data_IF_656945108161
#
_entry.id   IF_656945108161
#
_cell.length_a   1.000
_cell.length_b   1.000
_cell.length_c   1.000
_cell.angle_alpha   90.00
_cell.angle_beta   90.00
_cell.angle_gamma   90.00
#
_symmetry.space_group_name_H-M   'P 1'
#
loop_
_entity.id
_entity.type
_entity.pdbx_description
1 polymer ?
#
# COMPACT_ATOMS: atom_id res chain seq x y z
N UNK A 1 10.88 27.53 76.98
CA UNK A 1 10.26 27.85 75.61
C UNK A 1 10.90 27.28 74.72
N UNK A 2 10.86 26.27 73.50
CA UNK A 2 11.57 24.88 72.87
C UNK A 2 11.98 25.92 72.02
N UNK A 3 12.93 25.81 71.31
CA UNK A 3 13.62 26.55 69.83
C UNK A 3 13.09 25.97 68.88
N UNK A 4 13.27 26.42 67.50
CA UNK A 4 13.18 25.68 66.60
C UNK A 4 14.11 26.67 65.35
N UNK A 5 15.47 26.35 64.94
CA UNK A 5 16.08 27.04 63.98
C UNK A 5 15.61 26.13 62.58
N UNK A 6 15.21 26.83 61.65
CA UNK A 6 14.88 25.87 60.35
C UNK A 6 16.04 26.17 59.14
N UNK A 7 16.45 24.56 59.11
CA UNK A 7 17.92 24.51 57.97
C UNK A 7 17.13 24.53 56.34
N UNK A 8 17.88 25.57 55.88
CA UNK A 8 17.31 25.29 54.31
C UNK A 8 18.79 24.70 54.05
N UNK A 9 18.71 23.13 53.68
CA UNK A 9 19.89 22.39 52.86
C UNK A 9 19.65 22.45 51.65
N UNK A 10 20.42 23.51 51.00
CA UNK A 10 20.84 23.08 49.49
C UNK A 10 21.57 22.12 49.01
N UNK A 11 20.84 21.49 48.50
CA UNK A 11 21.34 20.27 47.37
C UNK A 11 21.90 20.87 46.09
N UNK A 12 23.00 21.17 46.12
CA UNK A 12 23.71 21.10 45.25
C UNK A 12 24.45 19.94 44.17
N UNK A 13 23.46 19.37 43.38
CA UNK A 13 24.22 18.12 42.55
C UNK A 13 24.45 18.99 40.77
N UNK A 14 25.77 18.64 40.73
CA UNK A 14 25.93 19.69 39.61
C UNK A 14 26.43 18.23 38.77
N UNK A 15 25.36 18.43 37.54
CA UNK A 15 25.47 17.66 36.27
C UNK A 15 26.08 18.29 35.37
N UNK A 16 27.57 17.62 34.75
CA UNK A 16 28.17 17.78 33.95
C UNK A 16 27.44 18.52 32.73
N UNK A 17 27.84 19.71 31.71
CA UNK A 17 27.91 19.99 30.88
C UNK A 17 28.29 18.88 29.68
N UNK A 18 28.06 18.34 29.32
CA UNK A 18 28.31 17.50 28.43
C UNK A 18 28.03 18.21 26.78
N UNK A 19 29.00 18.91 26.10
CA UNK A 19 28.28 19.33 24.62
C UNK A 19 28.46 18.49 23.99
N UNK A 20 27.22 17.72 23.73
CA UNK A 20 27.43 17.04 22.61
C UNK A 20 26.69 17.64 21.15
N UNK A 21 27.20 18.56 20.68
CA UNK A 21 27.25 18.83 19.53
C UNK A 21 26.81 17.33 18.23
N UNK A 22 26.04 16.57 19.04
CA UNK A 22 25.65 15.90 17.83
C UNK A 22 24.74 16.46 16.77
N UNK A 23 24.47 16.39 15.67
CA UNK A 23 23.35 16.81 14.84
C UNK A 23 22.49 15.64 15.80
N UNK A 24 21.14 17.01 15.73
CA UNK A 24 19.74 16.17 16.49
C UNK A 24 19.59 14.99 15.13
N UNK A 25 19.94 13.29 15.00
CA UNK A 25 19.72 12.64 14.41
C UNK A 25 17.92 12.29 14.58
N UNK A 26 17.20 12.90 13.12
CA UNK A 26 15.65 12.48 13.81
C UNK A 26 15.38 11.43 13.74
N UNK A 27 14.55 11.89 15.43
CA UNK A 27 13.72 10.80 15.94
C UNK A 27 12.87 10.10 15.02
N UNK A 28 12.68 9.14 14.74
CA UNK A 28 11.83 8.71 13.73
C UNK A 28 10.89 8.21 14.87
N UNK A 29 9.74 8.63 14.82
CA UNK A 29 8.61 8.22 15.92
C UNK A 29 7.62 6.65 15.35
N UNK A 30 7.74 5.80 15.77
CA UNK A 30 6.95 4.24 14.97
C UNK A 30 5.34 4.62 15.93
N UNK A 31 4.41 4.61 15.34
CA UNK A 31 2.73 4.66 16.26
C UNK A 31 2.60 3.79 15.46
N UNK A 32 1.89 2.72 16.65
CA UNK A 32 1.04 1.43 16.11
C UNK A 32 -0.35 2.40 16.29
N UNK A 33 -1.27 2.60 15.32
CA UNK A 33 -2.22 3.16 15.34
C UNK A 33 -3.69 2.22 15.97
N UNK A 34 -4.03 2.30 16.91
CA UNK A 34 -5.08 1.58 17.62
C UNK A 34 -6.43 2.08 17.86
N UNK A 35 -7.22 3.31 16.97
CA UNK A 35 -8.67 2.90 17.18
C UNK A 35 -9.16 3.52 15.97
N UNK A 36 -10.54 2.54 15.56
CA UNK A 36 -10.68 3.49 14.56
C UNK A 36 -11.21 5.12 14.48
N UNK A 37 -11.61 5.67 13.36
CA UNK A 37 -12.19 7.27 13.39
C UNK A 37 -12.18 7.95 12.30
N UNK A 38 -12.54 8.84 11.90
CA UNK A 38 -11.96 9.55 10.67
C UNK A 38 -10.79 10.61 10.45
N UNK A 39 -10.59 9.96 9.20
CA UNK A 39 -9.19 10.74 8.66
C UNK A 39 -9.11 12.08 7.83
N UNK A 40 -10.48 12.73 8.12
CA UNK A 40 -10.66 14.13 7.36
C UNK A 40 -10.37 15.63 8.36
N UNK A 41 -10.89 15.03 9.97
CA UNK A 41 -10.96 16.33 10.84
C UNK A 41 -9.79 15.89 11.85
N UNK A 42 -8.72 16.38 12.82
CA UNK A 42 -7.86 16.05 13.63
C UNK A 42 -8.52 15.33 14.56
N UNK A 43 -10.00 14.52 14.70
CA UNK A 43 -10.21 13.83 15.17
C UNK A 43 -10.59 12.43 15.15
N UNK A 44 -10.18 11.59 14.95
CA UNK A 44 -9.63 10.52 14.73
C UNK A 44 -8.56 9.36 14.36
N UNK A 45 -7.63 9.25 14.93
CA UNK A 45 -6.40 9.01 15.46
C UNK A 45 -5.88 8.75 16.69
N UNK A 46 -6.10 7.78 17.78
CA UNK A 46 -5.19 7.15 18.91
C UNK A 46 -4.45 6.81 18.88
N UNK A 47 -2.85 7.06 19.37
CA UNK A 47 -1.85 6.41 19.69
C UNK A 47 -1.94 6.89 21.45
N UNK A 48 -1.28 5.58 22.34
CA UNK A 48 -1.52 5.76 23.85
C UNK A 48 0.44 6.26 24.11
N UNK A 49 0.29 7.68 23.55
CA UNK A 49 1.51 8.65 24.37
C UNK A 49 1.02 9.63 23.82
N UNK A 50 0.24 10.54 24.49
CA UNK A 50 -0.08 12.25 24.63
C UNK A 50 0.39 12.73 23.41
N UNK A 51 0.05 12.54 22.08
CA UNK A 51 0.39 13.51 20.97
C UNK A 51 -1.36 14.17 20.70
N UNK A 52 -1.55 15.68 20.49
CA UNK A 52 -2.47 16.45 20.27
C UNK A 52 -3.28 15.46 18.81
N UNK A 53 -4.37 15.78 19.34
CA UNK A 53 -5.38 15.18 17.88
C UNK A 53 -5.63 16.36 16.87
N UNK A 54 -5.00 16.21 15.93
CA UNK A 54 -5.16 17.23 14.58
C UNK A 54 -4.30 16.70 13.36
N UNK A 55 -3.23 15.63 13.12
CA UNK A 55 -2.04 15.85 12.02
C UNK A 55 -2.36 14.58 10.97
N UNK A 56 -2.48 15.20 9.91
CA UNK A 56 -1.68 14.24 9.25
C UNK A 56 -0.38 13.82 9.16
N UNK A 57 -0.37 12.52 8.84
CA UNK A 57 1.29 11.99 8.51
C UNK A 57 2.13 13.01 7.53
N UNK A 58 3.36 13.22 8.20
CA UNK A 58 4.47 14.00 7.80
C UNK A 58 5.65 12.98 7.37
N UNK A 59 6.56 13.95 6.54
CA UNK A 59 7.87 13.21 6.06
C UNK A 59 8.74 12.76 7.69
N UNK A 60 9.08 11.08 7.82
CA UNK A 60 9.45 10.99 8.68
C UNK A 60 8.71 9.75 9.63
N UNK A 61 7.50 10.20 9.75
CA UNK A 61 6.57 9.54 10.39
C UNK A 61 6.78 7.92 10.31
N UNK A 62 6.33 7.25 10.86
CA UNK A 62 6.08 5.28 10.77
C UNK A 62 5.39 5.30 11.42
N UNK A 63 4.04 4.25 10.32
CA UNK A 63 2.97 3.83 11.31
C UNK A 63 1.91 2.73 10.93
N UNK A 64 1.58 1.75 11.53
CA UNK A 64 0.49 1.05 11.30
C UNK A 64 -1.14 1.08 11.39
N UNK A 65 -1.60 0.32 10.81
CA UNK A 65 -3.25 0.47 10.83
C UNK A 65 -3.67 -0.86 10.16
N UNK A 66 -4.83 -1.22 11.44
CA UNK A 66 -4.93 -2.71 11.31
C UNK A 66 -6.94 -2.14 12.43
N UNK A 67 -7.39 -0.94 12.15
CA UNK A 67 -8.76 -0.51 12.00
C UNK A 67 -9.43 -0.05 11.13
N UNK A 68 -10.65 -0.20 11.49
CA UNK A 68 -11.29 0.75 10.08
C UNK A 68 -11.02 2.28 10.52
N UNK A 69 -11.36 3.18 9.64
CA UNK A 69 -11.15 4.24 9.50
C UNK A 69 -12.12 4.89 8.04
N UNK A 70 -12.60 6.32 7.80
CA UNK A 70 -13.11 6.60 6.77
C UNK A 70 -12.42 8.65 6.33
N UNK A 71 -11.84 8.38 5.55
CA UNK A 71 -10.96 9.61 5.04
C UNK A 71 -11.74 10.38 4.31
N UNK A 72 -12.06 11.95 4.49
CA UNK A 72 -12.82 13.08 3.64
C UNK A 72 -12.38 13.89 3.06
N UNK A 73 -10.82 14.19 3.06
CA UNK A 73 -10.35 15.27 1.74
C UNK A 73 -10.33 14.46 0.49
N UNK A 74 -10.79 15.15 -0.68
CA UNK A 74 -10.66 15.30 -1.60
C UNK A 74 -9.49 13.84 -2.23
N UNK A 75 -8.44 14.52 -1.60
CA UNK A 75 -7.27 13.57 -1.63
C UNK A 75 -6.41 13.46 -0.55
N UNK A 76 -6.07 12.06 -0.30
CA UNK A 76 -5.38 12.07 1.17
C UNK A 76 -3.42 12.12 0.74
N UNK A 77 -3.59 12.90 0.91
CA UNK A 77 -1.74 13.28 0.79
C UNK A 77 -0.81 13.73 2.31
N UNK A 78 0.08 12.00 2.32
CA UNK A 78 0.75 12.04 3.30
C UNK A 78 1.74 12.71 2.96
N UNK A 79 2.73 13.85 3.80
CA UNK A 79 3.55 14.24 3.65
C UNK A 79 5.12 13.55 3.38
N UNK A 80 5.26 12.69 3.10
CA UNK A 80 6.60 11.63 3.22
C UNK A 80 6.74 10.03 4.61
N UNK A 81 5.33 10.12 4.47
CA UNK A 81 4.94 8.77 5.87
C UNK A 81 5.76 7.30 4.96
N UNK A 82 5.66 6.83 6.14
CA UNK A 82 5.69 5.52 5.71
C UNK A 82 4.69 4.65 6.62
N UNK A 83 3.31 3.73 5.77
CA UNK A 83 2.53 3.92 6.61
C UNK A 83 1.82 1.95 6.34
N UNK A 84 1.60 0.96 7.13
CA UNK A 84 1.51 -0.04 7.11
C UNK A 84 0.09 -0.39 7.26
N UNK A 85 -0.87 -0.80 6.45
CA UNK A 85 -1.97 -1.68 6.89
C UNK A 85 -2.37 -2.91 6.88
N UNK A 86 -2.49 -3.23 7.81
CA UNK A 86 -2.48 -4.47 8.15
C UNK A 86 -3.72 -5.80 8.36
N UNK A 87 -4.79 -4.58 8.57
CA UNK A 87 -6.09 -4.96 8.72
C UNK A 87 -6.75 -3.87 8.64
N UNK A 88 -8.56 -4.01 8.74
CA UNK A 88 -9.35 -3.07 8.88
C UNK A 88 -9.93 -2.44 7.88
N UNK A 89 -10.91 -1.60 7.76
CA UNK A 89 -11.68 -0.87 6.63
C UNK A 89 -11.41 0.59 6.54
N UNK A 90 -11.07 0.87 5.20
CA UNK A 90 -10.51 2.36 4.78
C UNK A 90 -11.49 2.59 3.58
N UNK A 91 -12.35 3.56 4.16
CA UNK A 91 -13.08 4.07 3.04
C UNK A 91 -13.30 5.88 2.51
N UNK A 92 -12.67 5.97 1.44
CA UNK A 92 -12.93 7.43 1.06
C UNK A 92 -14.47 7.39 0.94
N UNK A 93 -15.14 9.12 1.62
CA UNK A 93 -16.27 9.54 1.28
C UNK A 93 -16.22 10.07 0.33
N UNK A 94 -17.88 10.01 -0.77
CA UNK A 94 -17.43 10.77 -1.74
C UNK A 94 -16.75 10.79 -2.81
N UNK A 95 -15.97 11.41 -3.53
CA UNK A 95 -15.19 11.57 -5.03
C UNK A 95 -13.50 11.51 -4.18
N UNK A 96 -12.85 10.78 -2.90
CA UNK A 96 -12.00 10.88 -2.56
C UNK A 96 -11.01 9.92 -3.52
N UNK A 97 -9.90 10.71 -4.22
CA UNK A 97 -8.58 10.10 -4.36
C UNK A 97 -7.89 9.43 -3.37
N UNK A 98 -7.04 8.70 -3.51
CA UNK A 98 -5.86 8.19 -2.75
C UNK A 98 -4.52 8.96 -3.25
N UNK A 99 -3.90 9.89 -3.56
CA UNK A 99 -2.65 10.04 -3.67
C UNK A 99 -1.91 10.53 -2.79
N UNK A 100 -0.80 9.25 -3.54
CA UNK A 100 -0.12 8.96 -1.67
C UNK A 100 1.37 10.06 -3.08
N UNK A 101 1.76 11.41 -2.39
CA UNK A 101 2.39 12.01 -2.57
C UNK A 101 4.00 12.33 -1.54
N UNK A 102 4.97 11.35 -1.99
CA UNK A 102 5.83 10.96 -1.52
C UNK A 102 6.02 10.00 0.03
N UNK A 103 6.76 8.83 0.31
CA UNK A 103 6.87 7.87 1.36
C UNK A 103 6.24 6.57 0.66
N UNK A 104 6.39 6.04 1.74
CA UNK A 104 5.28 4.42 1.31
C UNK A 104 3.99 4.16 1.83
N UNK A 105 2.87 3.55 1.06
CA UNK A 105 2.02 3.36 1.80
C UNK A 105 2.16 1.07 1.75
N UNK A 106 2.18 0.71 2.62
CA UNK A 106 1.48 -1.07 2.31
C UNK A 106 0.39 -1.83 2.62
N UNK A 107 -0.18 -2.48 2.08
CA UNK A 107 -1.08 -3.06 2.26
C UNK A 107 -1.01 -4.67 2.79
N UNK A 108 -1.08 -5.32 3.32
CA UNK A 108 -0.84 -6.78 3.99
C UNK A 108 -1.94 -7.07 3.90
N UNK A 109 -3.47 -6.61 4.19
CA UNK A 109 -4.54 -6.76 4.64
C UNK A 109 -5.64 -6.15 4.86
N UNK A 110 -6.85 -6.46 4.85
CA UNK A 110 -8.26 -5.23 5.08
C UNK A 110 -8.88 -5.26 3.92
N UNK A 111 -9.31 -3.97 3.96
CA UNK A 111 -10.53 -3.36 2.72
C UNK A 111 -9.77 -1.92 2.36
N UNK A 112 -9.85 -1.43 1.39
CA UNK A 112 -9.23 -0.05 0.93
C UNK A 112 -10.56 0.62 -0.02
N UNK A 113 -11.06 1.57 0.06
CA UNK A 113 -11.68 1.82 -0.80
C UNK A 113 -11.75 3.31 -1.16
N UNK A 114 -12.03 3.63 -2.57
CA UNK A 114 -11.44 5.11 -3.14
C UNK A 114 -11.89 5.47 -4.27
N UNK A 115 -12.17 6.53 -4.60
CA UNK A 115 -12.32 6.87 -6.53
C UNK A 115 -11.47 6.48 -6.89
N UNK A 116 -10.15 6.52 -6.68
CA UNK A 116 -8.27 6.00 -7.36
C UNK A 116 -7.35 6.27 -6.14
N UNK A 117 -6.40 5.10 -7.07
CA UNK A 117 -5.15 5.27 -6.64
C UNK A 117 -4.16 5.59 -7.51
N UNK A 118 -3.16 6.95 -6.70
CA UNK A 118 -1.94 7.33 -7.51
C UNK A 118 -1.02 7.44 -6.46
N UNK A 119 0.13 6.79 -7.31
CA UNK A 119 1.65 6.86 -6.47
C UNK A 119 2.46 7.63 -7.36
N UNK A 120 2.52 8.88 -6.43
CA UNK A 120 2.98 10.14 -7.12
C UNK A 120 4.45 9.94 -6.40
N UNK A 121 5.34 10.38 -7.05
CA UNK A 121 6.72 10.53 -6.32
C UNK A 121 6.76 9.60 -5.29
N UNK A 122 6.20 8.19 -4.74
CA UNK A 122 6.01 7.45 -3.80
C UNK A 122 6.04 6.13 -4.37
N UNK A 123 5.93 5.51 -3.34
CA UNK A 123 5.22 3.59 -3.49
C UNK A 123 4.27 3.12 -2.49
N UNK A 124 3.67 2.59 -3.03
CA UNK A 124 2.43 1.68 -3.02
C UNK A 124 2.87 0.29 -2.83
N UNK A 125 2.28 -0.47 -2.31
CA UNK A 125 2.74 -1.70 -1.96
C UNK A 125 1.06 -2.25 -1.65
N UNK A 126 0.29 -3.18 -2.76
CA UNK A 126 -0.69 -3.43 -2.34
C UNK A 126 -0.24 -5.47 -2.15
N UNK A 127 -0.15 -5.79 -1.26
CA UNK A 127 0.30 -7.00 -1.01
C UNK A 127 -0.84 -8.34 -0.63
N UNK A 128 -2.15 -7.46 -0.03
CA UNK A 128 -3.38 -8.51 0.66
C UNK A 128 -4.09 -7.91 0.70
N UNK A 129 -5.44 -8.04 0.87
CA UNK A 129 -6.67 -7.23 0.69
C UNK A 129 -7.45 -7.31 -0.16
N UNK A 130 -8.51 -6.13 -0.07
CA UNK A 130 -9.02 -5.29 -1.11
C UNK A 130 -9.29 -4.47 -1.24
N UNK A 131 -8.76 -3.71 -2.43
CA UNK A 131 -9.01 -2.25 -2.55
C UNK A 131 -9.95 -2.22 -3.79
N UNK A 132 -11.07 -1.23 -3.47
CA UNK A 132 -12.19 -0.88 -4.59
C UNK A 132 -11.90 0.22 -4.85
N UNK A 133 -11.99 0.24 -6.41
CA UNK A 133 -12.36 1.68 -7.48
C UNK A 133 -13.14 2.05 -7.28
N UNK A 134 -13.46 3.10 -7.41
CA UNK A 134 -14.62 4.16 -7.69
C UNK A 134 -16.17 4.23 -7.08
N UNK A 135 -15.86 4.48 -5.60
CA UNK A 135 -16.75 5.29 -5.03
C UNK A 135 -17.33 6.16 -4.99
N UNK A 136 -17.63 6.51 -6.18
CA UNK A 136 -18.06 7.55 -6.74
C UNK A 136 -17.87 7.97 -8.15
N UNK A 137 -19.32 7.52 -9.06
CA UNK A 137 -19.26 8.12 -10.46
C UNK A 137 -18.13 8.54 -11.05
N UNK A 138 -17.67 8.41 -12.12
CA UNK A 138 -16.25 9.21 -12.95
C UNK A 138 -15.44 9.59 -12.40
N UNK A 139 -13.85 9.31 -13.90
CA UNK A 139 -12.96 9.65 -12.77
C UNK A 139 -12.49 8.29 -12.27
N UNK A 140 -12.62 7.45 -11.74
CA UNK A 140 -12.10 6.52 -10.86
C UNK A 140 -11.05 5.36 -11.64
N UNK A 141 -9.72 6.04 -11.09
CA UNK A 141 -8.50 5.55 -11.21
C UNK A 141 -7.45 4.86 -10.62
N UNK A 142 -6.36 3.94 -11.10
CA UNK A 142 -5.19 3.59 -10.97
C UNK A 142 -4.14 4.01 -11.38
N UNK A 143 -2.68 3.95 -10.60
CA UNK A 143 -1.83 4.02 -11.76
C UNK A 143 -0.31 4.82 -10.63
N UNK A 144 0.76 4.98 -11.52
CA UNK A 144 1.78 5.16 -10.99
C UNK A 144 2.47 6.76 -12.04
N UNK A 145 3.07 7.90 -11.26
CA UNK A 145 3.55 8.95 -11.59
C UNK A 145 4.68 9.38 -11.30
N UNK A 146 5.49 10.78 -11.48
CA UNK A 146 6.33 11.38 -11.18
C UNK A 146 7.66 10.38 -10.43
N UNK A 147 8.12 9.35 -11.36
CA UNK A 147 8.65 8.36 -10.39
C UNK A 147 8.14 7.70 -9.56
N UNK A 148 6.80 7.63 -9.37
CA UNK A 148 6.18 6.98 -8.58
C UNK A 148 5.82 5.12 -8.82
N UNK A 149 6.17 4.49 -7.57
CA UNK A 149 5.78 2.55 -8.07
C UNK A 149 4.44 2.24 -7.25
N UNK A 150 3.73 1.62 -8.73
CA UNK A 150 2.93 0.93 -7.41
C UNK A 150 2.92 -0.79 -7.93
N UNK A 151 3.04 -1.67 -6.42
CA UNK A 151 3.43 -2.74 -6.11
C UNK A 151 2.21 -3.67 -6.18
N UNK A 152 1.69 -4.44 -7.06
CA UNK A 152 0.42 -5.62 -6.70
C UNK A 152 1.26 -6.99 -6.70
N UNK A 153 1.05 -7.41 -5.87
CA UNK A 153 1.47 -8.62 -5.00
C UNK A 153 0.55 -9.85 -4.13
N UNK A 154 1.04 -10.62 -3.71
CA UNK A 154 0.37 -11.68 -3.03
C UNK A 154 -0.51 -11.98 -3.43
N UNK A 155 -2.01 -11.53 -1.97
CA UNK A 155 -3.74 -11.97 -2.33
C UNK A 155 -4.14 -10.64 -3.09
N UNK A 156 -3.02 -9.51 -3.04
CA UNK A 156 -3.89 -8.51 -3.52
C UNK A 156 -4.97 -8.40 -4.64
N UNK A 157 -6.74 -7.75 -3.91
CA UNK A 157 -7.91 -7.88 -4.97
C UNK A 157 -8.08 -6.77 -5.27
N UNK A 158 -8.10 -6.33 -6.41
CA UNK A 158 -8.47 -4.51 -6.97
C UNK A 158 -9.88 -4.60 -7.73
N UNK A 159 -10.34 -4.05 -7.46
CA UNK A 159 -11.84 -3.95 -7.75
C UNK A 159 -12.45 -2.96 -8.37
N UNK A 160 -13.59 -2.88 -9.65
CA UNK A 160 -14.00 -1.76 -9.89
C UNK A 160 -12.99 -0.79 -10.71
N UNK A 161 -11.93 -1.03 -10.56
CA UNK A 161 -11.52 0.21 -12.07
C UNK A 161 -12.10 0.41 -13.48
N UNK A 162 -12.01 1.34 -13.99
CA UNK A 162 -12.60 1.80 -14.88
C UNK A 162 -11.70 2.16 -16.03
N UNK A 163 -12.04 1.90 -17.46
CA UNK A 163 -10.82 1.86 -18.54
C UNK A 163 -10.92 3.16 -19.14
N UNK A 164 -11.67 4.07 -18.66
CA UNK A 164 -11.38 5.43 -19.01
C UNK A 164 -9.37 5.64 -18.84
N UNK A 165 -9.00 5.30 -18.41
CA UNK A 165 -7.73 5.57 -17.16
C UNK A 165 -6.64 6.10 -18.61
N UNK A 166 -7.14 7.32 -19.51
CA UNK A 166 -5.79 7.81 -20.16
C UNK A 166 -5.18 9.05 -19.25
N UNK A 167 -5.94 9.30 -17.70
CA UNK A 167 -5.47 9.88 -17.01
C UNK A 167 -4.66 9.94 -15.63
N UNK A 168 -3.68 8.71 -15.16
CA UNK A 168 -3.04 8.72 -14.49
C UNK A 168 -1.94 7.43 -14.72
N UNK A 169 -1.96 7.44 -16.00
CA UNK A 169 -0.26 6.56 -16.30
C UNK A 169 0.41 7.91 -17.14
N UNK A 170 0.80 8.10 -15.82
CA UNK A 170 1.73 9.45 -16.37
C UNK A 170 3.21 8.49 -17.08
N UNK A 171 3.82 9.32 -17.76
CA UNK A 171 5.14 8.86 -18.76
C UNK A 171 6.22 8.26 -17.55
N UNK A 172 5.68 8.65 -16.57
CA UNK A 172 7.32 8.20 -15.57
C UNK A 172 6.71 7.51 -14.33
N UNK A 173 6.21 7.10 -14.23
CA UNK A 173 5.82 5.67 -12.81
C UNK A 173 5.27 4.43 -13.77
N UNK A 174 5.94 3.68 -12.80
CA UNK A 174 5.86 2.33 -13.09
C UNK A 174 4.88 1.53 -12.16
N UNK A 175 4.28 0.48 -12.79
CA UNK A 175 3.14 -0.31 -11.87
C UNK A 175 3.96 -1.64 -12.11
N UNK A 176 4.06 -2.29 -10.99
CA UNK A 176 4.74 -3.61 -11.47
C UNK A 176 4.06 -5.02 -10.37
N UNK A 177 3.60 -5.83 -10.92
CA UNK A 177 3.29 -7.12 -11.05
C UNK A 177 4.15 -7.94 -10.17
N UNK A 178 3.62 -8.37 -9.25
CA UNK A 178 4.79 -9.36 -8.55
C UNK A 178 4.95 -10.88 -9.21
N UNK A 179 5.48 -11.58 -9.04
CA UNK A 179 5.56 -12.82 -9.57
C UNK A 179 4.69 -13.72 -9.06
N UNK A 180 4.52 -13.62 -7.80
CA UNK A 180 3.44 -14.01 -6.64
C UNK A 180 2.02 -13.86 -6.18
N UNK A 181 1.85 -12.92 -7.71
CA UNK A 181 0.38 -12.34 -7.17
C UNK A 181 -0.54 -13.33 -7.54
N UNK A 182 -1.35 -13.42 -6.27
CA UNK A 182 -2.21 -14.26 -6.24
C UNK A 182 -3.93 -14.16 -6.87
N UNK A 183 -3.87 -12.59 -6.53
CA UNK A 183 -5.18 -12.26 -6.40
C UNK A 183 -6.04 -11.80 -7.84
N UNK A 184 -6.49 -11.01 -8.08
CA UNK A 184 -7.31 -10.59 -8.91
C UNK A 184 -7.47 -8.62 -9.52
N UNK A 185 -7.51 -8.52 -10.66
CA UNK A 185 -7.78 -7.09 -10.79
C UNK A 185 -9.04 -7.25 -12.11
N UNK A 186 -10.33 -6.30 -11.57
CA UNK A 186 -11.09 -6.28 -12.64
C UNK A 186 -11.22 -4.79 -13.10
N UNK A 187 -11.20 -4.75 -14.13
CA UNK A 187 -11.64 -3.54 -14.98
C UNK A 187 -13.01 -3.93 -15.26
N UNK A 188 -13.85 -3.02 -15.36
CA UNK A 188 -15.26 -3.33 -15.57
C UNK A 188 -15.64 -3.49 -17.37
N UNK A 189 -14.86 -2.09 -18.33
CA UNK A 189 -14.81 -2.15 -19.17
C UNK A 189 -13.64 -3.02 -19.85
N UNK A 190 -12.82 -3.59 -19.39
CA UNK A 190 -11.59 -4.14 -20.28
C UNK A 190 -12.27 -6.03 -20.38
N UNK A 191 -12.12 -6.49 -21.84
CA UNK A 191 -12.20 -7.63 -22.16
C UNK A 191 -10.01 -8.16 -22.65
N UNK A 192 -10.15 -9.04 -22.50
CA UNK A 192 -8.72 -10.13 -23.10
C UNK A 192 -8.05 -8.97 -23.79
N UNK A 193 -8.34 -8.54 -24.77
CA UNK A 193 -7.45 -7.57 -25.79
C UNK A 193 -7.53 -6.06 -25.41
N UNK A 194 -8.16 -5.44 -24.58
CA UNK A 194 -8.30 -4.50 -23.72
C UNK A 194 -7.00 -4.24 -22.63
N UNK A 195 -7.61 -5.12 -22.17
CA UNK A 195 -6.03 -5.46 -21.03
C UNK A 195 -5.26 -6.40 -21.49
N UNK A 196 -4.83 -6.40 -22.50
CA UNK A 196 -3.23 -6.93 -23.28
C UNK A 196 -2.90 -5.60 -23.81
N UNK A 197 -3.91 -4.75 -24.50
CA UNK A 197 -3.23 -3.26 -25.35
C UNK A 197 -2.74 -2.48 -23.91
N UNK A 198 -3.66 -2.13 -22.94
CA UNK A 198 -3.27 -1.54 -21.79
C UNK A 198 -2.06 -2.08 -21.12
N UNK A 199 -1.81 -3.21 -20.80
CA UNK A 199 -0.29 -3.21 -20.03
C UNK A 199 0.69 -3.66 -20.82
N UNK A 200 0.60 -4.00 -22.01
CA UNK A 200 1.68 -3.34 -23.63
C UNK A 200 2.28 -2.01 -23.90
N UNK A 201 1.45 -1.43 -23.66
CA UNK A 201 1.90 -0.10 -24.35
C UNK A 201 1.67 0.78 -22.90
N UNK A 202 1.64 0.72 -21.90
CA UNK A 202 1.86 1.28 -20.33
C UNK A 202 3.49 0.77 -20.08
N UNK A 203 3.71 1.63 -18.69
CA UNK A 203 4.97 0.97 -17.83
C UNK A 203 4.28 0.34 -17.07
N UNK A 204 4.12 -0.76 -17.26
CA UNK A 204 3.75 -2.14 -16.99
C UNK A 204 4.78 -3.01 -16.83
N UNK A 205 4.71 -3.61 -15.74
CA UNK A 205 5.99 -4.62 -15.41
C UNK A 205 5.86 -5.96 -14.54
N UNK A 206 6.16 -7.13 -14.70
CA UNK A 206 5.97 -8.26 -14.02
C UNK A 206 7.55 -8.94 -13.43
N UNK A 207 6.74 -9.07 -12.13
CA UNK A 207 8.58 -8.57 -11.80
C UNK A 207 10.06 -7.83 -12.01
N UNK A 208 9.43 -6.87 -12.14
CA UNK A 208 10.72 -5.68 -12.71
C UNK A 208 10.77 -5.49 -14.50
N UNK A 209 10.12 -6.70 -14.72
CA UNK A 209 10.34 -7.23 -16.72
C UNK A 209 8.98 -6.22 -17.41
N UNK A 210 9.51 -5.50 -17.94
CA UNK A 210 7.85 -5.04 -18.71
C UNK A 210 7.34 -5.93 -19.65
N UNK A 211 6.29 -5.59 -19.50
CA UNK A 211 4.95 -6.46 -20.00
C UNK A 211 4.71 -6.39 -21.48
N UNK A 212 5.34 -7.29 -22.23
CA UNK A 212 5.08 -7.70 -23.75
C UNK A 212 3.98 -8.69 -24.01
N UNK A 213 3.73 -8.24 -25.45
CA UNK A 213 2.56 -9.38 -25.80
C UNK A 213 2.58 -10.86 -25.65
N UNK A 214 3.86 -11.56 -25.65
CA UNK A 214 4.49 -12.49 -25.40
C UNK A 214 4.06 -12.99 -23.92
N UNK A 215 4.31 -12.10 -23.31
CA UNK A 215 4.81 -11.84 -21.82
C UNK A 215 3.54 -11.99 -21.12
N UNK A 216 2.25 -11.30 -21.77
CA UNK A 216 1.05 -11.50 -21.56
C UNK A 216 0.48 -12.39 -21.76
N UNK A 217 0.41 -13.07 -22.65
CA UNK A 217 -0.19 -14.57 -23.21
C UNK A 217 0.62 -15.48 -22.57
N UNK A 218 1.52 -15.63 -21.53
CA UNK A 218 1.75 -16.49 -21.11
C UNK A 218 1.86 -16.57 -19.92
N UNK A 219 1.47 -15.18 -18.39
CA UNK A 219 1.43 -15.34 -17.68
C UNK A 219 0.01 -14.76 -17.31
N UNK A 220 -0.62 -13.96 -18.00
CA UNK A 220 -2.10 -13.56 -18.11
C UNK A 220 -3.24 -14.10 -18.09
N UNK A 221 -4.21 -14.21 -17.14
CA UNK A 221 -4.92 -15.02 -17.56
C UNK A 221 -6.51 -13.99 -17.81
N UNK A 222 -7.37 -14.04 -18.38
CA UNK A 222 -8.74 -12.95 -18.51
C UNK A 222 -9.70 -13.98 -18.24
N UNK A 223 -11.11 -13.80 -17.74
CA UNK A 223 -12.20 -14.13 -17.42
C UNK A 223 -13.21 -13.42 -17.48
N UNK A 224 -13.59 -13.26 -18.19
CA UNK A 224 -14.91 -11.62 -18.43
C UNK A 224 -14.17 -9.77 -18.34
N UNK A 225 -14.08 -9.55 -17.42
CA UNK A 225 -13.80 -8.31 -17.46
C UNK A 225 -12.32 -8.37 -16.10
N UNK A 226 -12.38 -9.58 -15.80
CA UNK A 226 -11.01 -9.83 -14.45
C UNK A 226 -9.52 -10.40 -14.92
N UNK A 227 -8.77 -10.04 -14.83
CA UNK A 227 -7.24 -10.62 -14.92
C UNK A 227 -6.66 -10.82 -14.08
N UNK A 228 -5.84 -11.69 -14.01
CA UNK A 228 -5.12 -12.78 -12.66
C UNK A 228 -4.26 -13.09 -14.01
N UNK A 229 -2.99 -13.71 -12.49
CA UNK A 229 -1.78 -14.33 -13.26
C UNK A 229 -2.16 -15.89 -13.30
N UNK A 230 -1.71 -16.48 -14.43
CA UNK A 230 -1.51 -17.81 -14.54
C UNK A 230 -0.72 -18.58 -13.53
N UNK A 231 -1.63 -19.46 -12.78
CA UNK A 231 -0.52 -20.22 -11.96
C UNK A 231 1.10 -20.81 -12.90
N UNK A 232 2.26 -21.26 -12.19
CA UNK A 232 3.35 -21.43 -12.61
C UNK A 232 3.22 -22.98 -12.79
N UNK A 233 2.79 -23.78 -13.62
CA UNK A 233 2.44 -25.16 -13.53
C UNK A 233 3.79 -25.87 -12.23
N UNK A 234 3.33 -26.21 -11.25
CA UNK A 234 4.16 -26.76 -10.05
C UNK A 234 5.00 -27.91 -10.74
N UNK A 235 6.12 -27.42 -10.62
CA UNK A 235 7.07 -28.58 -11.40
C UNK A 235 6.79 -29.97 -10.31
N UNK A 236 5.89 -30.25 -9.30
CA UNK A 236 5.37 -31.25 -8.66
C UNK A 236 4.31 -32.05 -9.32
N UNK A 237 3.77 -31.16 -10.52
CA UNK A 237 2.47 -32.16 -10.70
C UNK A 237 3.64 -32.93 -12.34
N UNK A 238 4.48 -31.43 -13.02
CA UNK A 238 5.03 -32.88 -14.04
C UNK A 238 6.07 -33.24 -13.24
N UNK A 239 6.75 -33.56 -11.96
CA UNK A 239 7.75 -34.87 -11.40
C UNK A 239 6.50 -35.94 -11.29
N UNK A 240 5.14 -35.44 -10.29
CA UNK A 240 4.10 -36.40 -10.26
C UNK A 240 4.25 -37.26 -11.34
N UNK A 241 3.47 -36.75 -12.95
CA UNK A 241 3.42 -37.23 -13.92
C UNK A 241 4.44 -38.10 -14.20
N UNK A 242 5.65 -37.73 -14.50
CA UNK A 242 7.02 -38.65 -14.32
C UNK A 242 7.46 -39.48 -13.64
N UNK A 243 6.94 -39.72 -12.33
CA UNK A 243 6.89 -40.33 -11.34
C UNK A 243 6.40 -41.41 -12.06
N UNK A 244 5.20 -41.51 -11.82
CA UNK A 244 4.00 -42.60 -11.97
C UNK A 244 3.90 -42.97 -13.39
N UNK A 245 4.92 -42.46 -14.06
CA UNK A 245 4.84 -43.22 -15.77
C UNK A 245 6.61 -43.89 -15.52
N UNK A 246 6.96 -43.74 -14.88
CA UNK A 246 8.35 -44.36 -14.30
C UNK A 246 7.77 -45.91 -13.32
N UNK A 247 7.25 -45.49 -12.75
CA UNK A 247 6.32 -46.61 -11.52
C UNK A 247 5.51 -47.75 -12.49
N UNK A 248 5.15 -46.90 -13.60
CA UNK A 248 4.14 -47.73 -14.59
C UNK A 248 5.03 -48.73 -15.53
N UNK A 249 6.43 -48.49 -16.11
CA UNK A 249 6.84 -48.52 -17.11
C UNK A 249 7.99 -50.25 -15.98
N UNK A 250 8.29 -49.74 -14.95
CA UNK A 250 9.04 -51.23 -14.11
C UNK A 250 8.03 -52.15 -13.82
N UNK A 251 6.81 -51.97 -14.01
CA UNK A 251 6.25 -53.04 -13.43
C UNK A 251 6.05 -53.45 -14.98
N UNK A 252 6.08 -53.88 -15.90
CA UNK A 252 6.14 -54.48 -17.26
C UNK A 252 7.79 -55.58 -17.15
#
# INVERSE_FOLDING_TARGET
>A
MKTKKSYRTLLLLGTAAVSIFGTMQGFSASYVLVSGGSLSTGAGWQNTATLTTGTVPTSGDTGSIAVDGVFTPATWNTGGASIIQTAGNIVGSGNANFNFVTGTYTMNGGSFSARGILANNSIINLFGGVFTIGNGTSGSGWGAANNGTLNIGGSAVINNSRSTLAGYNSTSGTINFAADWTGSFQNTTANAAAWKTELTTGNYELAGTPITSALFDANFQVTGDTLSLVPEPTSAALLGLGGFALILRRRK
#
